data_IF_318713568979
#
_entry.id   IF_318713568979
#
_cell.length_a   1.000
_cell.length_b   1.000
_cell.length_c   1.000
_cell.angle_alpha   90.00
_cell.angle_beta   90.00
_cell.angle_gamma   90.00
#
_symmetry.space_group_name_H-M   'P 1'
#
loop_
_entity.id
_entity.type
_entity.pdbx_description
1 polymer ?
#
# COMPACT_ATOMS: atom_id res chain seq x y z
N UNK A 1 13.39 -1.61 9.48
CA UNK A 1 13.14 0.14 9.67
C UNK A 1 12.32 0.18 8.55
N UNK A 2 10.95 1.40 8.97
CA UNK A 2 9.88 1.82 7.98
C UNK A 2 10.40 3.02 7.24
N UNK A 3 10.42 2.84 5.84
CA UNK A 3 11.09 3.54 5.10
C UNK A 3 10.19 4.17 3.78
N UNK A 4 10.12 5.88 3.58
CA UNK A 4 9.83 6.41 2.86
C UNK A 4 10.20 7.14 1.86
N UNK A 5 9.90 6.84 0.51
CA UNK A 5 10.46 7.64 -0.54
C UNK A 5 9.01 8.38 -1.33
N UNK A 6 8.96 9.44 -1.57
CA UNK A 6 8.19 10.24 -2.21
C UNK A 6 7.68 11.83 -1.78
N UNK A 7 6.64 12.21 -2.22
CA UNK A 7 6.51 13.88 -2.13
C UNK A 7 5.95 14.28 -0.10
N UNK A 8 6.67 15.13 -0.08
CA UNK A 8 6.32 15.83 1.64
C UNK A 8 5.16 16.89 1.42
N UNK A 9 4.66 17.64 2.42
CA UNK A 9 4.12 19.04 2.28
C UNK A 9 4.12 18.96 3.81
N UNK A 10 4.23 20.21 4.50
CA UNK A 10 4.14 20.50 5.85
C UNK A 10 4.78 19.13 6.44
N UNK A 11 5.77 18.81 6.46
CA UNK A 11 6.53 17.58 7.25
C UNK A 11 5.77 16.36 7.23
N UNK A 12 4.56 16.06 6.00
CA UNK A 12 3.76 15.17 5.89
C UNK A 12 3.71 14.40 4.57
N UNK A 13 3.49 13.39 4.53
CA UNK A 13 3.52 12.68 3.28
C UNK A 13 2.53 13.03 2.04
N UNK A 14 2.30 13.31 1.26
CA UNK A 14 1.57 14.11 0.05
C UNK A 14 1.67 14.20 -1.00
N UNK A 15 1.16 13.68 -1.48
CA UNK A 15 1.38 13.32 -3.36
C UNK A 15 1.92 11.99 -3.59
N UNK A 16 2.78 11.51 -4.49
CA UNK A 16 2.87 10.12 -4.33
C UNK A 16 3.84 10.03 -3.54
N UNK A 17 3.71 8.50 -3.42
CA UNK A 17 5.11 8.23 -2.63
C UNK A 17 4.83 6.14 -2.38
N UNK A 18 5.89 5.72 -2.02
CA UNK A 18 6.02 4.48 -1.30
C UNK A 18 5.94 4.30 0.27
N UNK A 19 5.48 3.80 0.98
CA UNK A 19 5.95 3.48 2.23
C UNK A 19 6.33 2.31 2.16
N UNK A 20 7.30 1.88 2.63
CA UNK A 20 7.79 0.04 2.98
C UNK A 20 7.78 -0.24 4.41
N UNK A 21 6.70 -1.18 4.79
CA UNK A 21 6.75 -1.49 6.32
C UNK A 21 7.95 -1.96 6.87
N UNK A 22 8.71 -2.99 6.23
CA UNK A 22 9.50 -3.60 6.66
C UNK A 22 11.05 -3.34 5.71
N UNK A 23 11.96 -4.35 5.93
CA UNK A 23 13.70 -4.01 5.32
C UNK A 23 13.69 -4.74 4.18
N UNK A 24 12.78 -5.71 3.64
CA UNK A 24 12.79 -7.03 2.69
C UNK A 24 12.22 -6.66 1.21
N UNK A 25 11.49 -4.86 2.07
CA UNK A 25 10.47 -4.59 1.06
C UNK A 25 8.89 -5.84 0.41
N UNK A 26 8.80 -6.60 1.75
CA UNK A 26 7.80 -7.75 1.13
C UNK A 26 6.26 -6.87 1.55
N UNK A 27 6.15 -6.06 2.62
CA UNK A 27 4.80 -5.04 2.69
C UNK A 27 5.00 -3.80 2.58
N UNK A 28 4.62 -3.07 1.37
CA UNK A 28 5.15 -1.98 1.17
C UNK A 28 3.44 -0.96 0.91
N UNK A 29 3.30 -0.03 0.26
CA UNK A 29 2.41 0.77 -0.32
C UNK A 29 2.66 1.95 -0.68
N UNK A 30 2.15 2.01 -2.82
CA UNK A 30 2.75 2.75 -3.40
C UNK A 30 1.66 3.43 -4.17
N UNK A 31 1.43 5.04 -4.03
CA UNK A 31 0.45 5.77 -4.67
C UNK A 31 0.07 6.83 -4.24
N UNK A 32 -0.70 7.77 -3.81
CA UNK A 32 -1.44 8.61 -3.76
C UNK A 32 -1.44 8.81 -2.13
N UNK A 33 -0.85 10.08 -1.61
CA UNK A 33 -0.96 10.08 -0.49
C UNK A 33 -1.83 11.95 0.22
N UNK A 34 -2.02 11.81 1.03
CA UNK A 34 -3.03 13.25 1.66
C UNK A 34 -2.40 13.12 3.13
N UNK A 35 -1.91 14.19 4.09
CA UNK A 35 -1.81 14.20 5.14
C UNK A 35 -1.40 13.27 6.07
N UNK A 36 -0.18 12.42 5.51
CA UNK A 36 0.07 11.03 5.77
C UNK A 36 -0.97 9.66 5.79
N UNK A 37 -2.23 10.20 5.10
CA UNK A 37 -3.22 9.19 4.86
C UNK A 37 -3.10 8.84 3.51
N UNK A 38 -3.12 7.15 3.68
CA UNK A 38 -3.68 7.07 1.82
C UNK A 38 -4.18 7.28 0.91
N UNK A 39 -4.75 7.78 -0.24
CA UNK A 39 -6.13 8.64 -0.73
C UNK A 39 -5.67 7.83 -2.12
N UNK A 40 -6.77 8.18 -3.12
CA UNK A 40 -6.51 7.97 -4.46
C UNK A 40 -6.98 6.83 -5.10
N UNK A 41 -5.91 6.39 -6.10
CA UNK A 41 -5.04 4.68 -6.42
C UNK A 41 -4.38 5.00 -5.72
N UNK A 42 -4.02 3.41 -5.12
CA UNK A 42 -2.98 2.70 -4.79
C UNK A 42 -2.67 1.59 -4.81
N UNK A 43 -1.57 0.54 -4.53
CA UNK A 43 -1.66 -0.50 -4.62
C UNK A 43 -0.83 -0.56 -3.31
N UNK A 44 -1.29 -1.80 -2.76
CA UNK A 44 -0.66 -1.98 -0.89
C UNK A 44 -0.47 -3.51 -1.09
N UNK A 45 0.96 -3.77 -1.04
CA UNK A 45 1.62 -5.43 -1.02
C UNK A 45 1.70 -5.79 0.42
N UNK A 46 1.29 -6.68 0.74
CA UNK A 46 0.71 -7.67 1.74
C UNK A 46 1.74 -9.07 1.53
N UNK A 47 2.23 -9.84 2.74
CA UNK A 47 3.26 -10.82 2.44
C UNK A 47 2.44 -11.99 1.97
N UNK A 48 1.01 -12.02 1.52
CA UNK A 48 0.47 -12.95 0.85
C UNK A 48 -0.68 -12.54 -0.15
N UNK A 49 -0.43 -11.08 -0.31
CA UNK A 49 -1.24 -11.03 -1.24
C UNK A 49 -1.12 -9.29 -1.45
N UNK A 50 -2.04 -8.79 -2.82
CA UNK A 50 -1.48 -7.38 -3.10
C UNK A 50 -3.05 -7.03 -3.45
N UNK A 51 -3.07 -5.73 -2.90
CA UNK A 51 -4.38 -4.98 -3.58
C UNK A 51 -3.76 -3.76 -4.34
N UNK A 52 -4.73 -3.68 -4.95
CA UNK A 52 -4.97 -2.66 -5.84
C UNK A 52 -6.12 -2.01 -5.93
N UNK A 53 -6.23 -0.62 -5.92
CA UNK A 53 -7.30 -0.10 -6.06
C UNK A 53 -7.70 1.39 -5.62
N UNK A 54 -8.89 1.79 -5.20
CA UNK A 54 -8.97 3.34 -4.23
C UNK A 54 -8.85 3.64 -3.19
N UNK A 55 -8.59 4.57 -2.40
CA UNK A 55 -8.40 4.50 -0.50
C UNK A 55 -8.89 5.76 -0.68
N UNK A 56 -9.56 6.14 0.29
CA UNK A 56 -9.76 7.31 1.18
C UNK A 56 -9.39 7.40 2.27
N UNK A 57 -9.21 8.61 3.01
CA UNK A 57 -8.37 8.20 4.17
C UNK A 57 -7.73 7.42 5.04
N UNK A 58 -6.76 6.72 4.25
CA UNK A 58 -6.47 5.76 4.87
C UNK A 58 -6.90 4.18 4.61
N UNK A 59 -8.14 4.41 4.32
CA UNK A 59 -9.10 2.80 4.45
C UNK A 59 -9.23 2.40 2.33
N UNK A 60 -9.10 0.85 2.21
CA UNK A 60 -9.67 0.87 1.08
C UNK A 60 -10.88 1.69 0.63
N UNK A 61 -11.13 1.87 -0.24
CA UNK A 61 -12.48 2.68 -0.99
C UNK A 61 -12.78 2.08 -2.01
N UNK A 62 -14.00 2.36 -2.42
CA UNK A 62 -14.80 2.30 -4.16
C UNK A 62 -13.80 0.98 -4.81
N UNK A 63 -13.85 1.29 -5.75
CA UNK A 63 -13.49 -0.02 -6.35
C UNK A 63 -11.73 -0.34 -6.63
N UNK A 64 -11.48 -1.75 -6.47
CA UNK A 64 -10.31 -2.46 -5.92
C UNK A 64 -10.32 -3.76 -6.05
N UNK A 65 -8.95 -4.35 -6.98
CA UNK A 65 -8.92 -5.95 -6.60
C UNK A 65 -8.38 -6.07 -5.51
N UNK A 66 -8.62 -7.39 -5.32
CA UNK A 66 -7.75 -8.04 -3.92
C UNK A 66 -7.23 -9.15 -5.02
N UNK A 67 -5.86 -9.50 -5.10
CA UNK A 67 -5.00 -10.84 -5.13
C UNK A 67 -4.50 -11.61 -3.67
N UNK A 68 -5.11 -12.89 -3.75
CA UNK A 68 -4.25 -13.96 -2.59
C UNK A 68 -2.85 -14.50 -3.33
N UNK A 69 -1.83 -14.76 -3.05
CA UNK A 69 -0.95 -15.53 -3.13
C UNK A 69 -1.25 -16.85 -2.23
N UNK A 70 -2.04 -17.70 -2.89
CA UNK A 70 -2.10 -18.97 -2.05
C UNK A 70 -0.48 -19.72 -2.25
N UNK A 71 -0.40 -19.77 -1.10
CA UNK A 71 0.71 -20.58 -0.87
C UNK A 71 -0.12 -22.18 -0.77
N UNK A 72 0.22 -22.65 -2.15
CA UNK A 72 -0.39 -23.92 -2.36
C UNK A 72 -0.53 -25.08 -1.41
N UNK A 73 -1.97 -24.72 -1.33
CA UNK A 73 -2.94 -25.95 -0.18
C UNK A 73 -3.02 -26.73 -1.34
N UNK A 74 -1.54 -27.99 -1.42
CA UNK A 74 -1.45 -29.41 -1.74
C UNK A 74 -2.47 -30.20 -0.78
N UNK A 75 -3.73 -29.61 -1.34
CA UNK A 75 -4.45 -31.21 -0.96
C UNK A 75 -4.05 -32.10 -1.14
N UNK A 76 -3.90 -33.34 -0.40
CA UNK A 76 -3.83 -34.45 -0.24
C UNK A 76 -2.97 -35.20 -1.17
#
# INVERSE_FOLDING_TARGET
EKEYRGMWKDGQRNGQGTLRYDREGICEYTGMWVNNLRQGWGRQRYRRGVYEGQWKAGVRHGVGRMEWTDLHIQYA
#
